data_IF_465158394464
#
_entry.id   IF_465158394464
#
_cell.length_a   1.000
_cell.length_b   1.000
_cell.length_c   1.000
_cell.angle_alpha   90.00
_cell.angle_beta   90.00
_cell.angle_gamma   90.00
#
_symmetry.space_group_name_H-M   'P 1'
#
loop_
_entity.id
_entity.type
_entity.pdbx_description
1 polymer ?
#
# COMPACT_ATOMS: atom_id res chain seq x y z
N UNK A 1 37.30 13.50 -18.74
CA UNK A 1 36.58 12.28 -19.34
C UNK A 1 35.76 12.41 -20.80
N UNK A 2 35.92 12.57 -21.61
CA UNK A 2 35.17 12.61 -23.23
C UNK A 2 34.05 11.63 -22.73
N UNK A 3 32.80 12.62 -22.77
CA UNK A 3 31.19 12.12 -22.73
C UNK A 3 31.02 11.83 -24.14
N UNK A 4 31.96 10.39 -24.62
CA UNK A 4 31.70 10.02 -26.26
C UNK A 4 29.88 10.00 -25.85
N UNK A 5 29.36 10.09 -26.87
CA UNK A 5 28.09 9.69 -27.09
C UNK A 5 27.74 8.44 -27.08
N UNK A 6 27.89 7.63 -26.10
CA UNK A 6 27.48 6.48 -26.28
C UNK A 6 25.69 6.05 -26.20
N UNK A 7 25.57 5.50 -27.88
CA UNK A 7 24.37 5.43 -27.55
C UNK A 7 23.58 4.11 -26.63
N UNK A 8 22.45 5.20 -25.84
CA UNK A 8 21.81 4.35 -24.43
C UNK A 8 21.08 3.63 -24.96
N UNK A 9 21.24 2.29 -24.67
CA UNK A 9 21.07 0.93 -25.12
C UNK A 9 19.72 1.35 -24.29
N UNK A 10 18.71 1.97 -24.54
CA UNK A 10 17.19 1.98 -23.77
C UNK A 10 16.76 0.26 -23.05
N UNK A 11 16.93 -0.15 -23.90
CA UNK A 11 15.94 -1.54 -23.47
C UNK A 11 17.16 -2.27 -21.91
N UNK A 12 18.23 -2.03 -22.62
CA UNK A 12 19.00 -2.98 -21.00
C UNK A 12 18.67 -1.16 -19.78
N UNK A 13 18.81 -0.04 -20.42
CA UNK A 13 18.45 0.74 -18.97
C UNK A 13 17.21 0.96 -18.36
N UNK A 14 16.28 0.13 -19.31
CA UNK A 14 14.89 0.19 -18.71
C UNK A 14 14.85 -0.63 -17.67
N UNK A 15 15.55 -2.00 -18.37
CA UNK A 15 15.75 -2.87 -17.44
C UNK A 15 16.20 -3.23 -16.24
N UNK A 16 17.60 -2.45 -16.44
CA UNK A 16 18.36 -2.28 -15.03
C UNK A 16 18.06 -0.92 -14.23
N UNK A 17 16.76 -0.77 -14.10
CA UNK A 17 16.37 0.69 -14.07
C UNK A 17 17.15 1.84 -13.89
N UNK A 18 18.10 2.03 -15.03
CA UNK A 18 19.13 3.29 -14.75
C UNK A 18 18.89 4.19 -13.52
N UNK A 19 20.04 4.77 -13.14
CA UNK A 19 19.47 5.95 -12.15
C UNK A 19 19.92 7.27 -12.67
N UNK A 20 19.04 7.31 -13.98
CA UNK A 20 18.34 8.36 -14.74
C UNK A 20 17.08 9.53 -14.88
N UNK A 21 16.87 10.51 -14.81
CA UNK A 21 15.77 10.97 -14.63
C UNK A 21 14.98 10.12 -15.95
N UNK A 22 15.46 10.72 -17.24
CA UNK A 22 14.71 10.47 -18.16
C UNK A 22 13.88 8.56 -18.26
N UNK A 23 15.40 7.83 -17.43
CA UNK A 23 14.98 6.27 -17.35
C UNK A 23 13.77 6.31 -16.43
N UNK A 24 13.69 6.53 -15.26
CA UNK A 24 13.32 6.60 -14.12
C UNK A 24 11.80 7.38 -14.54
N UNK A 25 11.58 8.52 -14.98
CA UNK A 25 10.31 8.81 -15.98
C UNK A 25 9.59 7.67 -16.61
N UNK A 26 10.21 7.51 -17.47
CA UNK A 26 9.81 6.40 -18.66
C UNK A 26 9.38 5.18 -17.88
N UNK A 27 9.97 4.63 -17.14
CA UNK A 27 9.60 3.46 -16.01
C UNK A 27 7.97 3.65 -15.09
N UNK A 28 8.38 5.06 -14.67
CA UNK A 28 7.05 5.32 -13.96
C UNK A 28 6.01 5.38 -14.67
N UNK A 29 5.89 5.58 -15.93
CA UNK A 29 4.51 5.79 -16.77
C UNK A 29 4.18 4.15 -17.43
N UNK A 30 5.58 3.41 -17.55
CA UNK A 30 5.57 2.30 -18.08
C UNK A 30 4.61 1.32 -16.80
N UNK A 31 4.90 1.53 -15.97
CA UNK A 31 4.35 0.69 -14.37
C UNK A 31 3.07 1.40 -14.42
N UNK A 32 2.81 2.80 -14.27
CA UNK A 32 1.39 2.98 -14.51
C UNK A 32 0.44 2.60 -15.86
N UNK A 33 0.79 1.89 -16.91
CA UNK A 33 0.54 1.36 -17.76
C UNK A 33 0.44 0.57 -17.54
N UNK A 34 1.04 -0.43 -16.87
CA UNK A 34 1.28 -1.88 -16.57
C UNK A 34 0.05 -1.82 -15.05
N UNK A 35 -0.07 -1.53 -14.45
CA UNK A 35 -1.09 -1.24 -13.19
C UNK A 35 -2.45 -1.14 -14.21
N UNK A 36 -2.54 0.03 -14.81
CA UNK A 36 -3.91 0.12 -15.57
C UNK A 36 -4.56 -1.20 -16.37
N UNK A 37 -3.20 -1.79 -16.83
CA UNK A 37 -3.28 -3.15 -17.62
C UNK A 37 -3.64 -4.40 -16.73
N UNK A 38 -3.42 -4.53 -15.77
CA UNK A 38 -3.25 -5.53 -14.59
C UNK A 38 -4.65 -5.26 -13.91
N UNK A 39 -4.83 -4.45 -13.50
CA UNK A 39 -6.24 -3.73 -12.88
C UNK A 39 -7.85 -4.18 -14.13
N UNK A 40 -7.27 -4.31 -14.91
CA UNK A 40 -8.08 -4.77 -16.72
C UNK A 40 -8.24 -6.06 -16.55
N UNK A 41 -7.26 -7.03 -16.26
CA UNK A 41 -7.46 -8.72 -16.18
C UNK A 41 -7.49 -9.24 -14.92
N UNK A 42 -6.80 -8.59 -13.97
CA UNK A 42 -6.99 -8.74 -12.31
C UNK A 42 -8.77 -8.60 -11.67
N UNK A 43 -9.06 -7.37 -11.91
CA UNK A 43 -10.42 -6.96 -11.16
C UNK A 43 -11.88 -8.09 -11.72
N UNK A 44 -11.97 -8.23 -13.33
CA UNK A 44 -12.84 -9.38 -13.67
C UNK A 44 -12.46 -10.28 -12.93
N UNK A 45 -11.42 -10.89 -12.87
CA UNK A 45 -11.00 -12.36 -12.11
C UNK A 45 -11.42 -12.59 -10.76
N UNK A 46 -11.12 -11.48 -10.15
CA UNK A 46 -11.36 -11.48 -8.52
C UNK A 46 -13.12 -10.99 -8.52
N UNK A 47 -13.38 -10.30 -9.84
CA UNK A 47 -15.21 -10.50 -9.67
C UNK A 47 -15.35 -11.51 -10.07
N UNK A 48 -15.50 -12.32 -11.16
CA UNK A 48 -16.44 -13.73 -11.58
C UNK A 48 -15.85 -14.75 -10.03
N UNK A 49 -14.82 -14.68 -9.52
CA UNK A 49 -14.60 -15.66 -8.40
C UNK A 49 -15.12 -14.60 -6.71
N UNK A 50 -15.79 -13.55 -6.60
CA UNK A 50 -16.70 -13.14 -5.71
C UNK A 50 -18.12 -13.55 -6.08
N UNK A 51 -18.68 -13.56 -7.53
CA UNK A 51 -19.86 -13.55 -7.78
C UNK A 51 -20.29 -15.12 -7.27
N UNK A 52 -19.33 -15.92 -7.36
CA UNK A 52 -19.62 -17.59 -6.81
C UNK A 52 -19.59 -17.88 -5.50
N UNK A 53 -19.54 -17.00 -4.45
CA UNK A 53 -19.26 -17.15 -3.14
C UNK A 53 -20.02 -16.70 -2.48
N UNK A 54 -20.52 -17.64 -1.60
CA UNK A 54 -21.89 -17.34 -0.60
C UNK A 54 -21.70 -16.04 0.34
N UNK A 55 -20.24 -16.02 1.16
CA UNK A 55 -19.96 -15.05 1.49
C UNK A 55 -19.82 -13.37 1.18
N UNK A 56 -19.77 -12.75 0.12
CA UNK A 56 -19.75 -11.67 -0.51
C UNK A 56 -20.81 -11.16 -0.12
N UNK A 57 -21.74 -11.15 0.02
CA UNK A 57 -22.91 -10.34 0.85
C UNK A 57 -22.29 -9.51 1.90
N UNK A 58 -21.79 -10.48 2.80
CA UNK A 58 -21.28 -10.40 3.90
C UNK A 58 -20.10 -9.20 3.70
N UNK A 59 -19.60 -9.12 2.89
CA UNK A 59 -18.38 -8.58 2.37
C UNK A 59 -18.65 -7.57 2.23
N UNK A 60 -19.91 -6.89 1.38
CA UNK A 60 -20.06 -5.46 0.89
C UNK A 60 -21.04 -5.23 2.19
N UNK A 61 -21.91 -5.66 3.05
CA UNK A 61 -22.88 -5.08 4.22
C UNK A 61 -21.27 -4.66 5.10
N UNK A 62 -20.27 -5.34 4.99
CA UNK A 62 -19.02 -5.04 5.73
C UNK A 62 -17.79 -3.96 5.70
N UNK A 63 -17.68 -3.95 4.23
CA UNK A 63 -17.18 -2.83 3.33
C UNK A 63 -18.06 -1.34 3.53
N UNK A 64 -19.21 -1.40 3.60
CA UNK A 64 -20.43 0.03 3.57
C UNK A 64 -19.96 0.61 4.83
N UNK A 65 -20.39 -0.17 6.01
CA UNK A 65 -20.30 0.09 7.09
C UNK A 65 -18.60 0.77 7.73
N UNK A 66 -17.48 -0.17 7.24
CA UNK A 66 -16.09 0.25 7.42
C UNK A 66 -15.98 1.78 6.87
N UNK A 67 -16.61 2.29 5.53
CA UNK A 67 -16.49 3.36 5.09
C UNK A 67 -17.23 4.39 5.99
N UNK A 68 -18.62 4.05 6.26
CA UNK A 68 -19.37 5.14 6.57
C UNK A 68 -18.86 5.40 8.30
N UNK A 69 -18.20 4.29 8.62
CA UNK A 69 -17.93 4.28 9.89
C UNK A 69 -16.59 5.25 10.07
N UNK A 70 -15.57 5.27 9.30
CA UNK A 70 -13.76 5.80 9.17
C UNK A 70 -14.34 7.15 8.51
N UNK A 71 -14.90 7.00 7.77
CA UNK A 71 -14.60 8.73 6.99
C UNK A 71 -16.23 9.30 6.59
N UNK A 72 -17.27 8.49 6.79
CA UNK A 72 -18.70 9.14 6.62
C UNK A 72 -19.00 8.68 4.92
N UNK A 73 -17.84 7.63 4.48
CA UNK A 73 -18.34 7.63 2.62
C UNK A 73 -19.81 6.94 2.61
N UNK A 74 -20.83 7.19 2.46
CA UNK A 74 -22.16 6.56 1.63
C UNK A 74 -21.53 5.45 0.58
N UNK A 75 -21.89 4.07 0.57
CA UNK A 75 -21.61 3.59 -0.66
C UNK A 75 -22.83 2.39 -1.02
N UNK A 76 -22.82 2.45 -2.59
CA UNK A 76 -23.79 1.08 -2.80
C UNK A 76 -22.95 0.39 -2.77
N UNK A 77 -24.01 -1.19 -3.06
CA UNK A 77 -23.53 -2.23 -2.90
C UNK A 77 -22.51 -2.85 -3.84
N UNK A 78 -22.77 -1.74 -4.96
CA UNK A 78 -21.68 -2.37 -6.55
C UNK A 78 -20.37 -1.55 -6.30
N UNK A 79 -19.98 -0.49 -5.61
CA UNK A 79 -19.34 0.53 -5.08
C UNK A 79 -18.38 -0.24 -3.90
N UNK A 80 -19.17 -0.87 -3.30
CA UNK A 80 -18.13 -1.34 -2.00
C UNK A 80 -17.59 -2.60 -2.78
N UNK A 81 -18.19 -3.30 -3.59
CA UNK A 81 -17.66 -4.75 -3.92
C UNK A 81 -16.56 -4.27 -5.01
N UNK A 82 -16.70 -2.84 -6.02
CA UNK A 82 -15.51 -2.91 -6.64
C UNK A 82 -14.30 -1.94 -5.62
N UNK A 83 -14.55 -1.25 -4.12
CA UNK A 83 -13.67 -1.34 -3.56
C UNK A 83 -13.00 -2.14 -2.94
N UNK A 84 -13.89 -3.54 -2.45
CA UNK A 84 -13.15 -4.74 -2.02
C UNK A 84 -12.16 -5.00 -3.11
N UNK A 85 -12.42 -5.48 -4.25
CA UNK A 85 -11.74 -6.01 -5.21
C UNK A 85 -10.27 -4.81 -5.79
N UNK A 86 -10.54 -3.50 -5.70
CA UNK A 86 -9.66 -2.73 -5.40
C UNK A 86 -8.56 -2.63 -4.62
N UNK A 87 -8.95 -3.09 -2.94
CA UNK A 87 -7.86 -2.84 -2.02
C UNK A 87 -7.42 -4.20 -2.23
N UNK A 88 -7.98 -5.36 -2.73
CA UNK A 88 -7.44 -6.90 -2.65
C UNK A 88 -6.01 -6.54 -3.91
N UNK A 89 -5.98 -5.95 -5.46
CA UNK A 89 -5.13 -5.38 -6.75
C UNK A 89 -4.47 -4.43 -5.64
N UNK A 90 -4.71 -3.48 -4.89
CA UNK A 90 -3.41 -2.69 -3.99
C UNK A 90 -2.60 -3.62 -3.05
N UNK A 91 -3.35 -4.27 -2.70
CA UNK A 91 -2.38 -5.23 -1.60
C UNK A 91 -1.32 -6.38 -2.42
N UNK A 92 -1.94 -6.58 -3.39
CA UNK A 92 -1.04 -7.37 -4.23
C UNK A 92 0.38 -6.23 -4.89
N UNK A 93 -0.10 -5.38 -5.73
CA UNK A 93 0.83 -4.71 -5.99
C UNK A 93 1.58 -4.18 -4.85
N UNK A 94 1.34 -3.96 -3.73
CA UNK A 94 2.64 -4.04 -2.47
C UNK A 94 3.47 -4.51 -1.94
N UNK A 95 2.85 -5.85 -2.50
CA UNK A 95 3.08 -7.52 -2.36
C UNK A 95 4.43 -7.68 -3.26
N UNK A 96 4.52 -7.38 -4.92
CA UNK A 96 5.08 -7.15 -5.80
C UNK A 96 6.18 -6.42 -5.32
N UNK A 97 6.22 -5.08 -5.73
CA UNK A 97 7.29 -4.38 -4.75
C UNK A 97 8.05 -4.56 -3.55
N UNK A 98 7.01 -4.76 -2.36
CA UNK A 98 7.77 -5.70 -1.23
C UNK A 98 8.27 -6.60 -1.86
N UNK A 99 7.90 -7.64 -2.72
CA UNK A 99 9.23 -8.44 -2.50
C UNK A 99 10.66 -8.60 -3.12
N UNK A 100 10.34 -7.12 -4.73
CA UNK A 100 11.32 -6.87 -5.07
C UNK A 100 12.71 -6.60 -3.94
N UNK A 101 12.03 -5.94 -2.87
CA UNK A 101 13.33 -5.04 -2.26
C UNK A 101 14.15 -6.50 -1.57
N UNK A 102 13.62 -7.62 -1.15
CA UNK A 102 13.82 -8.93 -0.67
C UNK A 102 15.79 -8.56 -0.77
N UNK A 103 15.89 -9.03 -1.97
CA UNK A 103 17.30 -9.33 -2.10
C UNK A 103 18.09 -8.61 -1.52
N UNK A 104 17.71 -7.52 -1.89
CA UNK A 104 18.89 -5.89 -1.46
C UNK A 104 19.05 -6.23 -0.15
N UNK A 105 18.01 -6.46 0.66
CA UNK A 105 18.09 -6.37 2.14
C UNK A 105 18.41 -7.62 2.84
N UNK A 106 18.46 -8.69 2.38
CA UNK A 106 18.96 -10.21 2.34
C UNK A 106 20.41 -9.76 2.42
N UNK A 107 20.70 -8.80 1.97
CA UNK A 107 22.43 -8.66 1.69
C UNK A 107 22.63 -9.13 0.38
N UNK A 108 22.12 -9.81 -0.63
CA UNK A 108 22.24 -9.84 -1.98
C UNK A 108 22.62 -8.69 -2.81
N UNK A 109 24.07 -9.11 -2.76
CA UNK A 109 24.87 -7.71 -3.84
C UNK A 109 24.99 -7.81 -5.08
N UNK A 110 25.47 -7.57 -6.02
CA UNK A 110 25.39 -7.48 -7.48
C UNK A 110 24.61 -6.65 -8.69
N UNK A 111 24.92 -6.78 -9.73
CA UNK A 111 24.19 -5.90 -10.66
C UNK A 111 22.63 -6.32 -10.93
N UNK A 112 21.73 -7.26 -10.13
CA UNK A 112 20.27 -7.61 -10.03
C UNK A 112 19.32 -6.87 -9.14
N UNK A 113 19.92 -6.68 -7.87
CA UNK A 113 20.02 -6.34 -6.75
C UNK A 113 19.13 -4.75 -6.89
N UNK A 114 20.38 -4.23 -6.98
CA UNK A 114 19.83 -3.02 -7.26
C UNK A 114 18.43 -2.13 -8.17
N UNK A 115 18.97 -2.85 -9.39
CA UNK A 115 17.39 -2.62 -10.06
C UNK A 115 16.24 -3.03 -9.47
N UNK A 116 16.25 -4.76 -9.29
CA UNK A 116 14.87 -4.40 -8.48
C UNK A 116 14.39 -3.47 -7.29
N UNK A 117 15.31 -3.03 -6.40
CA UNK A 117 14.86 -2.49 -5.64
C UNK A 117 14.21 -0.57 -6.41
N UNK A 118 14.93 -0.53 -7.43
CA UNK A 118 14.58 0.46 -7.65
C UNK A 118 13.24 0.49 -8.94
N UNK A 119 12.95 -0.64 -9.27
CA UNK A 119 11.70 -1.58 -9.96
C UNK A 119 10.92 -1.54 -8.76
N UNK A 120 10.84 -1.80 -7.75
CA UNK A 120 9.64 -1.74 -6.27
C UNK A 120 9.10 -0.38 -5.83
N UNK A 121 10.61 0.36 -5.55
CA UNK A 121 10.11 2.16 -5.86
C UNK A 121 9.02 2.34 -6.78
N UNK A 122 9.49 2.02 -8.48
CA UNK A 122 8.84 2.53 -9.42
C UNK A 122 7.45 2.04 -9.38
N UNK A 123 6.99 0.46 -8.88
CA UNK A 123 5.65 0.48 -8.95
C UNK A 123 5.48 1.10 -8.44
N UNK A 124 5.58 1.40 -7.29
CA UNK A 124 4.75 2.11 -6.09
C UNK A 124 4.17 3.56 -6.61
N UNK A 125 5.59 4.58 -7.22
CA UNK A 125 5.19 5.35 -7.80
C UNK A 125 4.14 5.32 -9.19
N UNK A 126 4.18 4.55 -9.97
CA UNK A 126 3.50 3.89 -10.76
C UNK A 126 1.36 4.20 -10.12
N UNK A 127 1.86 3.44 -9.51
CA UNK A 127 0.37 3.03 -8.84
C UNK A 127 0.00 4.50 -8.16
N UNK A 128 1.11 5.37 -7.60
CA UNK A 128 -0.08 6.39 -6.80
C UNK A 128 -0.56 7.84 -7.91
N UNK A 129 0.10 7.58 -9.65
CA UNK A 129 -0.10 8.38 -10.45
C UNK A 129 -1.16 8.11 -10.75
N UNK A 130 -1.57 6.76 -11.47
CA UNK A 130 -2.98 6.51 -11.40
C UNK A 130 -4.18 6.36 -10.78
N UNK A 131 -3.63 6.17 -9.13
CA UNK A 131 -4.69 6.81 -8.10
C UNK A 131 -4.76 8.20 -7.91
N UNK A 132 -3.76 8.79 -8.20
CA UNK A 132 -4.04 10.22 -7.78
C UNK A 132 -5.04 10.55 -9.07
N UNK A 133 -4.44 10.62 -10.60
CA UNK A 133 -5.31 10.97 -11.64
C UNK A 133 -7.02 10.25 -11.46
N UNK A 134 -7.09 9.27 -11.14
CA UNK A 134 -8.47 8.46 -11.39
C UNK A 134 -9.01 8.93 -9.99
N UNK A 135 -8.44 9.75 -8.97
CA UNK A 135 -9.27 10.09 -7.71
C UNK A 135 -9.33 11.66 -8.12
N UNK A 136 -8.63 12.32 -8.93
CA UNK A 136 -8.58 14.18 -9.14
C UNK A 136 -9.66 14.02 -10.01
N UNK A 137 -9.56 12.98 -11.06
CA UNK A 137 -10.74 13.03 -12.37
C UNK A 137 -12.20 12.51 -11.39
N UNK A 138 -12.00 11.86 -10.92
CA UNK A 138 -13.38 11.62 -10.10
C UNK A 138 -13.79 12.16 -9.35
N UNK A 139 -13.48 13.45 -8.42
CA UNK A 139 -13.59 14.13 -8.24
C UNK A 139 -14.02 15.58 -8.53
N UNK A 140 -13.08 15.91 -9.62
CA UNK A 140 -13.39 17.25 -10.15
C UNK A 140 -15.08 17.16 -11.43
N UNK A 141 -14.49 15.49 -12.17
CA UNK A 141 -15.86 15.30 -13.48
C UNK A 141 -17.06 14.58 -13.13
N UNK A 142 -16.67 14.14 -11.85
CA UNK A 142 -18.42 12.91 -11.34
C UNK A 142 -19.11 13.82 -10.78
N UNK A 143 -20.23 13.31 -10.97
CA UNK A 143 -21.53 14.05 -10.40
C UNK A 143 -21.79 14.00 -9.23
N UNK A 144 -21.06 12.65 -8.40
CA UNK A 144 -21.03 12.46 -6.95
C UNK A 144 -19.51 12.68 -6.36
N UNK A 145 -18.57 13.28 -7.39
CA UNK A 145 -17.33 12.94 -7.23
C UNK A 145 -16.65 13.40 -5.40
N UNK A 146 -17.28 14.43 -5.00
CA UNK A 146 -17.38 15.01 -3.97
C UNK A 146 -17.05 13.79 -2.75
N UNK A 147 -18.49 13.64 -3.06
CA UNK A 147 -18.93 12.13 -1.92
C UNK A 147 -18.10 11.05 -2.10
N UNK A 148 -17.86 10.31 -3.18
CA UNK A 148 -17.35 9.52 -3.35
C UNK A 148 -15.56 9.72 -2.94
N UNK A 149 -15.32 10.43 -3.13
CA UNK A 149 -13.79 11.50 -2.74
C UNK A 149 -13.40 12.45 -2.24
N UNK A 150 -14.41 12.36 -0.74
CA UNK A 150 -14.31 13.01 0.71
C UNK A 150 -12.89 13.91 0.60
N UNK A 151 -12.86 15.07 1.35
CA UNK A 151 -11.92 15.58 1.84
C UNK A 151 -11.60 14.90 2.39
N UNK A 152 -11.67 14.12 3.50
CA UNK A 152 -10.92 13.01 4.51
C UNK A 152 -10.15 12.14 3.73
N UNK A 153 -11.09 11.38 2.61
CA UNK A 153 -10.26 10.44 1.94
C UNK A 153 -9.10 10.73 1.21
N UNK A 154 -9.27 12.28 0.69
CA UNK A 154 -8.24 12.77 -0.35
C UNK A 154 -6.73 13.45 0.16
N UNK A 155 -7.28 13.84 1.99
CA UNK A 155 -6.24 14.44 2.81
C UNK A 155 -5.10 12.79 3.01
N UNK A 156 -6.45 11.57 3.52
CA UNK A 156 -5.38 10.37 3.61
C UNK A 156 -4.82 9.95 2.51
N UNK A 157 -5.01 9.90 1.28
CA UNK A 157 -4.31 9.63 -0.01
C UNK A 157 -2.95 10.43 0.15
N UNK A 158 -3.50 11.69 0.12
CA UNK A 158 -2.39 12.64 0.39
C UNK A 158 -1.10 12.60 0.84
N UNK A 159 -1.68 12.06 1.92
CA UNK A 159 -0.38 12.28 3.00
C UNK A 159 0.04 10.71 3.18
N UNK A 160 -0.76 9.72 2.61
CA UNK A 160 -0.06 8.34 2.48
C UNK A 160 0.97 8.08 1.07
N UNK A 161 0.47 8.97 0.11
CA UNK A 161 1.35 8.98 -1.61
C UNK A 161 2.40 10.04 -0.88
N UNK A 162 2.47 10.78 -0.13
CA UNK A 162 3.76 12.02 -0.72
C UNK A 162 5.05 11.40 -0.08
N UNK A 163 4.90 10.47 0.07
CA UNK A 163 6.46 9.64 0.12
C UNK A 163 6.93 9.25 -1.05
N UNK A 164 6.46 9.02 -1.70
CA UNK A 164 6.78 7.85 -3.17
C UNK A 164 6.57 8.79 -3.94
N UNK A 165 5.97 9.60 -4.33
CA UNK A 165 5.25 10.81 -4.97
C UNK A 165 6.34 12.24 -4.95
N UNK A 166 6.84 12.53 -4.10
CA UNK A 166 8.39 13.43 -3.97
C UNK A 166 9.26 12.42 -3.64
N UNK A 167 9.59 11.56 -3.09
CA UNK A 167 10.78 11.01 -2.49
C UNK A 167 11.07 9.83 -3.73
N UNK A 168 10.43 9.11 -4.10
CA UNK A 168 10.47 7.50 -4.72
C UNK A 168 11.50 8.13 -6.18
N UNK A 169 11.08 8.90 -6.92
CA UNK A 169 12.13 8.97 -8.21
C UNK A 169 13.62 9.65 -7.68
N UNK A 170 13.54 10.99 -6.72
CA UNK A 170 14.86 11.39 -6.22
C UNK A 170 15.76 10.49 -5.54
N UNK A 171 14.96 9.62 -5.13
CA UNK A 171 15.53 8.64 -4.61
C UNK A 171 16.52 7.02 -5.40
N UNK A 172 15.62 6.75 -6.36
CA UNK A 172 16.12 6.18 -7.57
C UNK A 172 17.10 6.66 -8.22
N UNK A 173 17.60 8.09 -8.16
CA UNK A 173 18.39 8.88 -8.96
C UNK A 173 19.46 9.04 -8.26
N UNK A 174 19.50 9.47 -6.96
CA UNK A 174 20.59 9.97 -6.60
C UNK A 174 20.96 9.11 -5.18
N UNK A 175 20.10 8.33 -4.58
CA UNK A 175 20.50 7.98 -2.99
C UNK A 175 20.36 5.71 -3.33
N UNK A 176 19.56 5.49 -4.57
CA UNK A 176 19.86 4.25 -4.81
C UNK A 176 20.60 2.85 -3.95
N UNK A 177 21.41 3.13 -3.96
CA UNK A 177 22.26 2.13 -3.57
C UNK A 177 22.19 2.49 -2.13
N UNK A 178 21.28 2.91 -1.68
CA UNK A 178 21.15 3.31 0.77
C UNK A 178 20.08 2.08 0.80
N UNK A 179 20.88 1.19 1.99
CA UNK A 179 20.31 0.30 2.23
C UNK A 179 19.36 0.43 3.59
N UNK A 180 19.51 1.72 3.43
CA UNK A 180 18.29 2.34 4.62
C UNK A 180 17.15 2.69 4.12
N UNK A 181 16.99 2.86 2.60
CA UNK A 181 15.97 2.96 1.92
C UNK A 181 15.22 1.87 1.19
N UNK A 182 16.27 0.60 1.16
CA UNK A 182 15.77 -0.48 0.47
C UNK A 182 15.00 -0.83 1.57
N UNK A 183 15.28 -0.74 3.00
CA UNK A 183 14.61 -1.53 3.99
C UNK A 183 13.43 -0.81 4.55
N UNK A 184 13.48 0.28 4.41
CA UNK A 184 12.19 1.61 4.03
C UNK A 184 11.17 1.05 3.36
N UNK A 185 11.52 0.73 1.81
CA UNK A 185 10.74 0.50 1.01
C UNK A 185 10.13 -0.94 0.95
N UNK A 186 11.05 -2.16 1.92
CA UNK A 186 10.22 -3.39 1.68
C UNK A 186 9.33 -3.38 3.33
N UNK A 187 9.85 -2.57 4.21
CA UNK A 187 8.60 -2.28 5.58
C UNK A 187 7.76 -1.68 5.08
N UNK A 188 7.50 -0.52 4.39
CA UNK A 188 6.49 -0.01 4.05
C UNK A 188 5.73 -0.53 3.04
N UNK A 189 5.86 -1.06 1.74
CA UNK A 189 5.49 -2.16 0.82
C UNK A 189 5.51 -3.33 1.24
N UNK A 190 6.09 -4.36 1.98
CA UNK A 190 5.58 -5.55 2.41
C UNK A 190 4.72 -5.55 3.53
N UNK A 191 5.05 -4.90 4.93
CA UNK A 191 3.82 -4.38 5.48
C UNK A 191 2.32 -4.35 5.20
N UNK A 192 2.77 -3.43 3.95
CA UNK A 192 1.13 -2.68 3.57
C UNK A 192 0.48 -3.94 3.00
N UNK A 193 1.52 -4.73 2.24
CA UNK A 193 0.83 -5.86 1.56
C UNK A 193 0.21 -6.65 2.64
N UNK A 194 0.93 -7.41 3.47
CA UNK A 194 -0.28 -8.57 4.67
C UNK A 194 -0.61 -7.57 5.34
N UNK A 195 -1.15 -6.37 5.68
CA UNK A 195 -1.93 -5.59 6.77
C UNK A 195 -3.29 -5.58 5.74
N UNK A 196 -3.04 -5.44 4.73
CA UNK A 196 -4.55 -5.49 3.53
C UNK A 196 -4.85 -6.78 3.38
N UNK A 197 -3.76 -7.54 2.52
CA UNK A 197 -4.17 -9.04 2.26
C UNK A 197 -5.08 -9.58 3.28
N UNK A 198 -4.41 -9.51 4.72
CA UNK A 198 -5.11 -9.79 5.52
C UNK A 198 -6.37 -9.47 6.36
N UNK A 199 -6.40 -8.10 5.79
CA UNK A 199 -7.85 -7.38 5.83
C UNK A 199 -8.54 -7.96 5.26
N UNK A 200 -8.68 -8.04 4.15
CA UNK A 200 -8.99 -9.02 2.59
C UNK A 200 -9.81 -10.12 3.12
N UNK A 201 -8.63 -10.94 3.24
CA UNK A 201 -9.24 -12.34 4.30
C UNK A 201 -10.30 -12.41 5.12
N UNK A 202 -9.57 -11.86 6.61
CA UNK A 202 -10.39 -11.58 7.52
C UNK A 202 -12.13 -11.18 7.25
N UNK A 203 -12.08 -10.34 6.38
CA UNK A 203 -13.42 -10.06 5.98
C UNK A 203 -14.34 -11.24 5.39
N UNK A 204 -13.88 -12.50 4.91
CA UNK A 204 -13.92 -13.77 4.60
C UNK A 204 -15.14 -14.56 5.63
N UNK A 205 -14.24 -14.46 6.66
CA UNK A 205 -14.29 -15.11 7.61
C UNK A 205 -15.83 -14.49 8.44
N UNK A 206 -16.61 -15.94 8.63
CA UNK A 206 -17.77 -16.27 9.67
C UNK A 206 -17.18 -16.46 10.74
N UNK A 207 -16.86 -15.01 12.11
CA UNK A 207 -16.78 -15.11 13.59
C UNK A 207 -18.02 -15.73 14.30
N UNK A 208 -19.14 -16.37 13.77
CA UNK A 208 -20.34 -17.36 14.59
C UNK A 208 -19.20 -18.66 14.96
N UNK A 209 -18.28 -19.06 13.65
CA UNK A 209 -17.91 -20.34 13.62
C UNK A 209 -16.69 -20.54 14.80
N UNK A 210 -16.06 -21.29 15.48
CA UNK A 210 -15.38 -21.04 16.49
C UNK A 210 -13.70 -21.59 16.20
N UNK A 211 -13.52 -22.09 14.16
CA UNK A 211 -12.31 -21.79 13.67
C UNK A 211 -12.10 -21.04 13.27
N UNK A 212 -13.06 -20.22 12.57
CA UNK A 212 -12.66 -18.93 11.61
C UNK A 212 -12.51 -17.54 12.77
N UNK A 213 -13.34 -17.77 14.33
CA UNK A 213 -12.84 -16.69 14.97
C UNK A 213 -11.24 -16.86 15.41
N UNK A 214 -10.85 -18.13 15.60
CA UNK A 214 -9.51 -18.05 16.15
C UNK A 214 -8.43 -17.88 14.79
N UNK A 215 -9.11 -18.02 13.53
CA UNK A 215 -8.28 -17.33 12.22
C UNK A 215 -8.44 -15.95 12.40
N UNK A 216 -9.46 -14.90 12.61
CA UNK A 216 -9.33 -13.78 12.69
C UNK A 216 -8.82 -13.25 14.14
N UNK A 217 -8.83 -14.04 15.31
CA UNK A 217 -8.07 -13.84 16.25
C UNK A 217 -6.48 -13.64 16.29
N UNK A 218 -5.95 -14.56 15.32
CA UNK A 218 -4.77 -14.83 14.89
C UNK A 218 -4.10 -13.41 13.76
N UNK A 219 -5.13 -13.26 12.86
CA UNK A 219 -5.25 -12.43 11.80
C UNK A 219 -4.31 -10.86 12.10
N UNK A 220 -5.63 -10.47 13.09
CA UNK A 220 -5.96 -9.01 14.08
C UNK A 220 -4.48 -8.60 14.49
N UNK A 221 -4.43 -10.05 15.51
CA UNK A 221 -2.95 -9.74 16.38
C UNK A 221 -1.52 -10.10 16.00
N UNK A 222 -1.79 -10.45 14.94
CA UNK A 222 -0.42 -10.53 13.92
C UNK A 222 -0.47 -9.41 13.12
N UNK A 223 -1.33 -8.82 12.43
CA UNK A 223 -1.71 -7.29 11.77
C UNK A 223 -1.42 -6.36 13.21
N UNK A 224 -1.70 -6.55 14.26
CA UNK A 224 -1.28 -5.48 15.01
C UNK A 224 0.20 -5.43 15.35
N UNK A 225 0.99 -5.90 15.50
CA UNK A 225 2.33 -6.49 15.82
C UNK A 225 2.76 -6.16 14.69
N UNK A 226 2.54 -6.71 13.52
CA UNK A 226 3.22 -6.00 12.10
C UNK A 226 2.87 -4.78 12.34
N UNK A 227 1.84 -4.00 12.18
CA UNK A 227 1.96 -2.40 12.09
C UNK A 227 2.16 -1.86 13.54
N UNK A 228 2.36 -1.96 14.40
CA UNK A 228 3.08 -1.73 15.79
C UNK A 228 4.66 -1.64 15.05
N UNK A 229 5.29 -2.91 15.13
CA UNK A 229 7.08 -2.62 14.77
C UNK A 229 6.89 -1.51 13.61
N UNK A 230 6.43 -2.43 12.15
CA UNK A 230 7.03 -1.51 10.74
C UNK A 230 6.13 -0.26 10.79
N UNK A 231 5.56 0.46 11.27
CA UNK A 231 4.90 1.23 11.45
C UNK A 231 5.39 2.65 12.39
N UNK A 232 5.91 1.92 13.48
CA UNK A 232 5.95 3.08 14.62
C UNK A 232 7.26 2.87 15.25
N UNK A 233 8.19 1.65 15.30
CA UNK A 233 9.03 1.04 15.68
C UNK A 233 10.03 1.24 15.13
N UNK A 234 10.25 0.38 13.89
CA UNK A 234 11.22 0.35 12.85
C UNK A 234 11.20 1.61 11.97
N UNK A 235 9.60 2.15 11.34
CA UNK A 235 10.10 3.47 10.54
C UNK A 235 10.09 4.54 11.77
N UNK A 236 9.97 4.90 12.69
CA UNK A 236 10.75 5.99 13.29
C UNK A 236 12.26 6.21 13.39
N UNK A 237 12.89 5.10 13.47
CA UNK A 237 14.27 4.57 13.69
C UNK A 237 15.20 4.65 12.37
N UNK A 238 14.33 4.39 10.95
CA UNK A 238 14.56 4.05 9.35
C UNK A 238 14.50 5.55 9.25
N UNK A 239 13.80 6.09 9.52
CA UNK A 239 13.39 7.78 9.25
C UNK A 239 14.22 8.39 9.41
N UNK A 240 14.89 8.53 10.83
CA UNK A 240 15.51 8.91 11.54
C UNK A 240 16.81 9.13 10.84
N UNK A 241 17.30 8.23 11.23
CA UNK A 241 18.56 7.44 10.41
C UNK A 241 18.51 7.62 8.60
N UNK A 242 17.54 8.18 7.96
CA UNK A 242 17.24 8.41 6.39
C UNK A 242 17.77 10.03 6.39
N UNK A 243 17.02 10.75 7.74
CA UNK A 243 16.93 12.25 7.93
C UNK A 243 18.90 12.37 7.92
N UNK A 244 19.16 11.57 9.00
CA UNK A 244 20.39 11.74 9.61
C UNK A 244 21.36 12.02 8.15
N UNK A 245 21.37 10.32 7.53
CA UNK A 245 21.98 10.39 6.50
C UNK A 245 21.92 11.70 4.93
N UNK A 246 21.00 11.96 5.41
CA UNK A 246 20.68 13.47 4.08
C UNK A 246 21.61 14.56 4.65
N UNK A 247 21.25 14.87 5.53
CA UNK A 247 22.35 15.79 6.50
C UNK A 247 23.37 15.70 6.53
N UNK A 248 24.25 14.85 6.71
CA UNK A 248 25.64 14.24 6.10
C UNK A 248 26.39 14.16 5.04
N UNK A 249 25.19 14.06 4.11
CA UNK A 249 25.13 14.35 2.59
C UNK A 249 24.92 15.87 2.11
N UNK A 250 24.54 16.75 2.84
CA UNK A 250 24.33 17.95 2.85
C UNK A 250 23.37 18.05 1.89
N UNK A 251 22.36 16.99 1.87
CA UNK A 251 21.06 17.04 0.55
C UNK A 251 20.02 17.99 1.23
N UNK A 252 19.66 18.87 1.31
CA UNK A 252 18.79 20.22 2.02
C UNK A 252 17.37 19.47 1.45
N UNK A 253 17.23 19.09 0.23
CA UNK A 253 15.87 18.67 -0.27
C UNK A 253 15.26 17.42 0.62
N UNK A 254 15.98 16.43 0.39
CA UNK A 254 15.58 14.98 0.98
C UNK A 254 15.45 15.67 2.91
N UNK A 255 16.20 16.15 3.21
CA UNK A 255 16.03 16.60 4.47
C UNK A 255 14.64 17.16 4.99
N UNK A 256 14.45 18.17 4.03
CA UNK A 256 13.28 19.21 4.15
C UNK A 256 12.09 18.49 3.28
N UNK A 257 12.03 18.09 2.37
CA UNK A 257 10.70 17.36 2.33
C UNK A 257 10.52 15.77 1.94
N UNK A 258 11.92 14.89 3.31
CA UNK A 258 11.42 13.67 4.16
C UNK A 258 11.15 14.03 4.90
N UNK A 259 11.05 15.09 5.40
CA UNK A 259 10.91 15.41 7.32
C UNK A 259 9.39 15.63 6.65
N UNK A 260 8.99 16.35 6.12
CA UNK A 260 7.77 16.32 5.86
C UNK A 260 7.14 15.20 5.35
N UNK A 261 7.20 14.58 4.09
CA UNK A 261 6.63 13.41 3.76
C UNK A 261 6.71 12.04 4.95
N UNK A 262 7.75 11.74 5.90
CA UNK A 262 7.46 11.27 7.02
C UNK A 262 6.50 11.43 7.79
N UNK A 263 6.82 13.03 8.64
CA UNK A 263 5.17 13.17 8.80
C UNK A 263 3.87 12.84 8.45
N UNK A 264 3.74 13.12 7.40
CA UNK A 264 2.78 13.02 7.16
C UNK A 264 1.99 11.39 6.81
N UNK A 265 3.31 10.39 6.54
CA UNK A 265 3.14 8.88 6.56
C UNK A 265 3.00 8.64 8.19
N UNK A 266 3.71 9.24 9.06
CA UNK A 266 3.06 9.12 10.35
C UNK A 266 2.16 9.69 10.60
N UNK A 267 1.33 10.20 10.40
CA UNK A 267 -0.21 10.66 10.63
C UNK A 267 -0.95 9.74 9.80
N UNK A 268 -0.92 9.44 8.67
CA UNK A 268 -1.28 8.00 8.31
C UNK A 268 -1.36 6.44 8.99
N UNK A 269 -0.56 6.28 9.12
CA UNK A 269 -0.15 5.33 9.97
C UNK A 269 -0.41 5.39 11.27
N UNK A 270 -0.88 6.53 12.26
CA UNK A 270 -1.64 6.61 13.02
C UNK A 270 -2.93 6.18 13.11
N UNK A 271 -3.76 6.45 11.53
CA UNK A 271 -5.20 6.09 11.68
C UNK A 271 -5.13 4.74 11.36
N UNK A 272 -4.25 4.08 10.60
CA UNK A 272 -4.18 2.84 10.82
C UNK A 272 -3.98 1.97 11.84
N UNK A 273 -3.09 1.81 12.72
CA UNK A 273 -3.00 1.74 14.20
C UNK A 273 -4.41 1.65 14.69
N UNK A 274 -4.35 3.07 14.67
CA UNK A 274 -6.52 2.51 15.28
C UNK A 274 -7.12 2.14 15.27
N UNK A 275 -7.24 1.49 13.92
CA UNK A 275 -8.57 0.75 13.16
C UNK A 275 -7.82 -0.95 13.84
N UNK A 276 -6.49 -1.08 13.90
CA UNK A 276 -5.60 -2.33 13.65
C UNK A 276 -5.93 -2.41 15.49
N UNK A 277 -5.92 -1.75 16.11
CA UNK A 277 -5.42 -1.99 17.65
C UNK A 277 -7.16 -2.07 18.21
N UNK A 278 -8.25 -1.18 17.67
CA UNK A 278 -9.69 -1.77 17.90
C UNK A 278 -10.27 -3.25 17.47
N UNK A 279 -9.33 -3.80 16.41
CA UNK A 279 -10.07 -5.01 16.01
C UNK A 279 -9.33 -6.08 16.82
N UNK A 280 -7.79 -5.93 16.79
CA UNK A 280 -7.30 -6.88 17.73
C UNK A 280 -7.62 -6.90 19.45
N UNK A 281 -8.25 -5.67 19.85
CA UNK A 281 -8.79 -5.99 21.14
C UNK A 281 -10.11 -6.46 21.28
N UNK A 282 -11.03 -6.24 20.33
CA UNK A 282 -12.42 -6.51 20.19
C UNK A 282 -12.00 -7.90 19.75
N UNK A 283 -11.44 -8.84 19.26
CA UNK A 283 -11.69 -10.11 18.18
C UNK A 283 -11.01 -10.85 19.21
N UNK A 284 -9.77 -10.44 20.11
CA UNK A 284 -8.87 -10.86 20.93
C UNK A 284 -9.50 -11.14 22.18
N UNK A 285 -10.40 -10.48 22.75
CA UNK A 285 -11.32 -10.79 24.04
C UNK A 285 -12.50 -11.21 23.94
N UNK A 286 -13.40 -11.70 22.50
CA UNK A 286 -14.20 -12.41 21.98
C UNK A 286 -14.30 -13.71 22.54
N UNK A 287 -15.14 -14.45 23.21
CA UNK A 287 -15.38 -15.33 23.36
C UNK A 287 -16.23 -16.63 22.56
N UNK A 288 -16.17 -17.48 21.86
CA UNK A 288 -16.86 -18.25 21.04
C UNK A 288 -18.77 -18.17 21.41
N UNK A 289 -18.59 -18.22 22.74
CA UNK A 289 -20.29 -17.41 23.00
C UNK A 289 -21.21 -16.37 22.96
N UNK A 290 -19.91 -15.41 22.86
CA UNK A 290 -20.03 -14.15 22.66
C UNK A 290 -20.31 -13.57 20.99
N UNK A 291 -19.89 -14.44 20.55
CA UNK A 291 -19.03 -14.62 18.90
C UNK A 291 -20.78 -15.41 18.67
N UNK A 292 -21.09 -16.38 18.80
CA UNK A 292 -21.78 -17.11 18.36
C UNK A 292 -23.51 -16.19 18.76
N UNK A 293 -23.16 -15.32 19.59
CA UNK A 293 -25.07 -14.36 20.18
C UNK A 293 -24.39 -13.24 19.42
N UNK A 294 -24.00 -12.49 18.90
CA UNK A 294 -23.79 -11.05 18.11
C UNK A 294 -23.68 -11.72 16.41
N UNK A 295 -23.29 -12.61 16.50
CA UNK A 295 -22.90 -12.85 14.93
C UNK A 295 -24.05 -14.28 14.11
N UNK A 296 -24.60 -15.26 15.61
CA UNK A 296 -25.09 -16.15 14.92
C UNK A 296 -26.27 -16.51 13.94
N UNK A 297 -26.80 -15.13 14.36
CA UNK A 297 -27.85 -14.73 13.98
C UNK A 297 -28.24 -14.32 12.38
N UNK A 298 -27.32 -14.28 11.70
CA UNK A 298 -26.84 -14.08 10.31
C UNK A 298 -26.77 -15.15 9.39
N UNK A 299 -26.83 -16.68 10.20
CA UNK A 299 -26.75 -18.12 9.74
C UNK A 299 -27.76 -18.23 8.91
N UNK A 300 -29.01 -18.36 8.95
CA UNK A 300 -30.56 -18.30 8.46
C UNK A 300 -30.62 -17.61 7.13
#
# INVERSE_FOLDING_TARGET
METGNLEVNWVWALMMAAPRWEVQLALVLLHALLHKAAQGIVAPAIGRYLDCKPWTQGIIAREIARWEQLIGLTQTPQEARDNYIWWVIVGLCHLVGGLLCVPAVAGVTGDVALPLVRHSILVETGFELVDCLEKGYTRLFHPRGRDIVTNQLAFLVFAHHSTSAALGLPANVYHSDSPLMHEMVLLLQGASAFAILGTQYAMTLNVARVSELRQMQLIASLSCLVIVYTRFVRCLTLSYELLLFFLQKEDTYFVSVGSTCFLLMFVFSAVVLQDTLKRAYKFGTMSAAEAKRRYGAHEK
#
